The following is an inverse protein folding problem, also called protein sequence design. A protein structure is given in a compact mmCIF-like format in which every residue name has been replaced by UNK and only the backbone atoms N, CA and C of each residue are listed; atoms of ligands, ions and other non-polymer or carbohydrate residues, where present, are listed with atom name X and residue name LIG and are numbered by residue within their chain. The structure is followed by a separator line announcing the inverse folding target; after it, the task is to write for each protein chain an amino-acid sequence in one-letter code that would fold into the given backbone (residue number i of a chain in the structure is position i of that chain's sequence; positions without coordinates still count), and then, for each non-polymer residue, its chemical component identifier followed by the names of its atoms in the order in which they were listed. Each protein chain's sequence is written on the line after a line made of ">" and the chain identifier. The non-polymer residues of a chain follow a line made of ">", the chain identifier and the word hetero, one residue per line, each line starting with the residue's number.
data_IF_357497487814
#
_entry.id   IF_357497487814
#
_cell.length_a   1.000
_cell.length_b   1.000
_cell.length_c   1.000
_cell.angle_alpha   90.00
_cell.angle_beta   90.00
_cell.angle_gamma   90.00
#
_symmetry.space_group_name_H-M   'P 1'
#
loop_
_entity.id
_entity.type
_entity.pdbx_description
1 polymer ?
#
# COMPACT_ATOMS: atom_id res chain seq x y z
N UNK A 1 -12.93 -10.59 2.66
CA UNK A 1 -12.77 -11.11 2.09
C UNK A 1 -11.57 -11.91 3.20
N UNK A 2 -11.12 -13.12 2.77
CA UNK A 2 -10.15 -13.95 3.60
C UNK A 2 -8.63 -13.62 3.79
N UNK A 3 -7.93 -12.73 2.06
CA UNK A 3 -7.19 -11.84 1.98
C UNK A 3 -6.97 -10.46 2.59
N UNK A 4 -8.46 -9.90 2.84
CA UNK A 4 -8.60 -8.58 3.10
C UNK A 4 -7.63 -8.56 4.65
N UNK A 5 -8.55 -9.80 5.17
CA UNK A 5 -8.42 -9.97 6.70
C UNK A 5 -7.31 -9.89 7.10
N UNK A 6 -6.66 -10.82 6.38
CA UNK A 6 -5.15 -11.33 6.53
C UNK A 6 -3.88 -10.33 6.67
N UNK A 7 -4.21 -9.05 5.17
CA UNK A 7 -3.33 -8.05 5.35
C UNK A 7 -3.57 -6.99 6.21
N UNK A 8 -4.73 -6.83 6.72
CA UNK A 8 -5.16 -5.90 7.74
C UNK A 8 -4.39 -5.97 9.27
N UNK A 9 -4.72 -7.69 8.99
CA UNK A 9 -4.38 -8.11 11.01
C UNK A 9 -2.72 -7.72 10.71
N UNK A 10 -2.22 -8.01 9.83
CA UNK A 10 -0.51 -8.59 9.44
C UNK A 10 0.31 -7.08 9.89
N UNK A 11 -0.71 -5.91 9.18
CA UNK A 11 -0.42 -4.67 8.69
C UNK A 11 -0.56 -4.04 10.20
N UNK A 12 -1.79 -4.18 10.85
CA UNK A 12 -1.96 -3.58 11.86
C UNK A 12 -0.86 -4.16 13.06
N UNK A 13 -0.64 -5.23 13.19
CA UNK A 13 0.40 -5.78 14.31
C UNK A 13 1.79 -5.17 13.96
N UNK A 14 2.43 -5.32 12.68
CA UNK A 14 3.42 -4.68 11.86
C UNK A 14 3.60 -3.13 12.99
N UNK A 15 2.37 -2.19 11.96
CA UNK A 15 2.68 -0.71 12.40
C UNK A 15 2.59 -0.92 14.27
N UNK A 16 1.90 -1.53 14.80
CA UNK A 16 2.23 -1.42 16.52
C UNK A 16 3.14 -1.37 16.43
N UNK A 17 3.91 -2.16 16.52
CA UNK A 17 5.00 -2.63 16.67
C UNK A 17 6.41 -1.15 16.39
N UNK A 18 6.38 -0.78 15.17
CA UNK A 18 7.08 0.15 14.82
C UNK A 18 6.67 1.78 16.15
N UNK A 19 5.49 1.92 15.84
CA UNK A 19 4.79 2.94 17.05
C UNK A 19 5.48 2.71 18.51
N UNK A 20 5.43 1.41 18.88
CA UNK A 20 5.62 1.31 20.17
C UNK A 20 7.22 1.24 20.58
N UNK A 21 7.79 1.00 19.12
CA UNK A 21 9.28 1.42 19.47
C UNK A 21 9.37 3.11 18.82
N UNK A 22 8.47 3.64 18.93
CA UNK A 22 9.13 4.99 18.78
C UNK A 22 8.97 5.53 17.00
N UNK A 23 9.44 4.57 16.13
CA UNK A 23 10.14 4.30 14.83
C UNK A 23 8.96 5.37 14.10
N UNK A 24 7.82 5.88 14.12
CA UNK A 24 6.97 6.41 13.62
C UNK A 24 6.46 7.84 14.58
N UNK A 25 7.04 8.80 14.27
CA UNK A 25 7.17 9.81 14.93
C UNK A 25 5.87 10.31 15.36
N UNK A 26 5.53 10.95 16.42
CA UNK A 26 4.21 11.85 16.30
C UNK A 26 2.95 10.67 16.47
N UNK A 27 3.11 9.50 16.60
CA UNK A 27 2.00 8.29 16.17
C UNK A 27 2.42 7.38 17.38
N UNK A 28 0.62 7.55 18.32
CA UNK A 28 0.70 6.82 19.57
C UNK A 28 -0.24 5.58 19.56
N UNK A 29 -0.52 4.93 20.13
CA UNK A 29 -1.59 3.45 20.07
C UNK A 29 -2.90 3.81 19.23
N UNK A 30 -3.53 5.37 19.61
CA UNK A 30 -4.56 5.36 18.96
C UNK A 30 -4.43 5.38 17.55
N UNK A 31 -3.26 5.54 16.82
CA UNK A 31 -3.20 6.07 15.45
C UNK A 31 -3.00 4.66 14.82
N UNK A 32 -2.93 3.93 15.25
CA UNK A 32 -2.68 2.04 15.16
C UNK A 32 -4.04 1.63 13.94
N UNK A 33 -5.22 2.08 14.44
CA UNK A 33 -6.43 2.27 14.07
C UNK A 33 -6.35 1.88 12.53
N UNK A 34 -5.73 3.35 11.85
CA UNK A 34 -5.95 4.03 10.78
C UNK A 34 -3.82 3.37 9.97
N UNK A 35 -3.83 2.61 10.85
CA UNK A 35 -2.19 1.89 10.50
C UNK A 35 -1.09 2.94 10.25
N UNK A 36 -1.06 3.91 11.07
CA UNK A 36 -0.33 5.33 11.31
C UNK A 36 -0.10 6.10 9.99
N UNK A 37 -1.19 5.91 8.63
CA UNK A 37 -1.03 6.62 7.59
C UNK A 37 -1.09 5.73 6.51
N UNK A 38 -0.66 4.38 7.09
CA UNK A 38 -0.07 3.72 5.82
C UNK A 38 -1.23 3.06 5.22
N UNK A 39 -0.76 2.83 3.78
CA UNK A 39 -2.27 2.51 2.96
C UNK A 39 -1.59 0.72 2.16
N UNK A 40 -2.41 0.32 1.81
CA UNK A 40 -2.04 -0.94 1.19
C UNK A 40 -3.30 -0.75 -0.05
N UNK A 41 -2.79 -0.62 -1.50
CA UNK A 41 -4.12 -0.86 -2.36
C UNK A 41 -3.70 -2.15 -2.93
N UNK A 42 -4.71 -2.74 -3.42
CA UNK A 42 -5.05 -3.77 -3.75
C UNK A 42 -5.37 -3.81 -5.72
N UNK A 43 -4.65 -4.35 -6.09
CA UNK A 43 -4.26 -4.42 -7.82
C UNK A 43 -4.99 -5.20 -8.65
N UNK A 44 -5.53 -5.02 -9.59
CA UNK A 44 -5.68 -6.06 -10.55
C UNK A 44 -7.26 -7.20 -10.27
N UNK A 45 -6.84 -8.34 -10.16
CA UNK A 45 -7.85 -9.21 -10.01
C UNK A 45 -8.07 -9.09 -8.30
N UNK A 46 -7.17 -8.65 -7.43
CA UNK A 46 -7.81 -8.56 -5.91
C UNK A 46 -8.55 -6.79 -5.82
N UNK A 47 -7.87 -6.33 -6.62
CA UNK A 47 -8.79 -4.78 -6.80
C UNK A 47 -10.10 -5.15 -7.21
N UNK A 48 -10.47 -5.75 -7.92
CA UNK A 48 -11.71 -6.21 -8.61
C UNK A 48 -12.65 -7.14 -7.48
N UNK A 49 -11.59 -8.04 -6.47
CA UNK A 49 -12.41 -8.92 -5.81
C UNK A 49 -12.67 -10.62 -6.15
N UNK A 50 -11.48 -10.22 -7.28
CA UNK A 50 -11.23 -11.76 -8.05
C UNK A 50 -9.96 -12.68 -7.66
N UNK A 51 -10.51 -12.85 -6.54
CA UNK A 51 -9.12 -13.44 -6.07
C UNK A 51 -8.93 -14.70 -6.57
N UNK A 52 -7.89 -15.65 -6.48
CA UNK A 52 -7.62 -16.84 -6.87
C UNK A 52 -6.45 -17.50 -6.20
N UNK A 53 -6.68 -18.37 -5.31
CA UNK A 53 -5.65 -18.83 -4.07
C UNK A 53 -4.11 -19.30 -4.56
N UNK A 54 -3.94 -19.41 -6.13
CA UNK A 54 -2.80 -19.89 -6.80
C UNK A 54 -2.28 -18.41 -7.45
N UNK A 55 -2.68 -17.21 -7.32
CA UNK A 55 -2.01 -16.24 -7.90
C UNK A 55 -1.90 -15.51 -6.83
N UNK A 56 -0.69 -14.68 -7.15
CA UNK A 56 0.50 -13.85 -6.54
C UNK A 56 -1.16 -12.45 -6.88
N UNK A 57 -0.74 -11.59 -5.17
CA UNK A 57 -1.83 -10.73 -4.75
C UNK A 57 -0.73 -9.06 -5.46
N UNK A 58 -1.19 -8.49 -6.33
CA UNK A 58 -0.58 -7.42 -6.66
C UNK A 58 -1.27 -6.40 -5.64
N UNK A 59 0.14 -5.63 -4.94
CA UNK A 59 -0.21 -4.61 -4.02
C UNK A 59 0.66 -3.64 -4.42
N UNK A 60 0.28 -2.35 -4.42
CA UNK A 60 0.83 -1.06 -4.15
C UNK A 60 0.70 -0.78 -2.59
N UNK A 61 1.97 -0.57 -2.05
CA UNK A 61 2.29 0.12 -0.49
C UNK A 61 2.15 1.36 -0.36
N UNK A 62 1.81 2.38 0.12
CA UNK A 62 2.12 3.86 0.20
C UNK A 62 1.57 4.40 1.93
N UNK A 63 2.30 5.72 1.97
CA UNK A 63 1.83 6.07 2.89
C UNK A 63 1.63 7.42 3.16
N UNK A 64 0.86 7.86 4.24
CA UNK A 64 0.77 9.44 4.19
C UNK A 64 1.88 10.39 4.61
N UNK A 65 2.41 11.17 4.04
CA UNK A 65 3.82 11.71 4.32
C UNK A 65 3.51 13.09 4.92
N UNK A 66 2.14 13.56 4.91
CA UNK A 66 1.70 14.77 5.74
C UNK A 66 1.72 14.44 7.21
N UNK A 67 1.70 13.65 8.02
CA UNK A 67 1.71 13.04 9.10
C UNK A 67 2.89 12.97 9.90
N UNK A 68 3.74 13.07 8.56
CA UNK A 68 5.31 13.22 9.12
C UNK A 68 6.31 13.90 8.20
N UNK A 69 6.01 15.18 8.05
CA UNK A 69 6.47 16.56 7.60
C UNK A 69 8.01 16.55 8.09
N UNK A 70 8.15 16.46 9.46
CA UNK A 70 9.32 16.99 9.81
C UNK A 70 10.40 15.72 10.03
N UNK A 71 10.00 14.28 9.89
CA UNK A 71 10.23 13.02 10.59
C UNK A 71 10.18 12.44 9.31
N UNK A 72 10.64 13.00 7.87
CA UNK A 72 10.30 12.09 6.64
C UNK A 72 10.77 10.51 6.56
N UNK A 73 12.02 10.68 6.75
CA UNK A 73 13.21 9.61 6.44
C UNK A 73 12.78 8.66 7.54
N UNK A 74 12.57 9.13 8.69
CA UNK A 74 12.49 8.35 9.86
C UNK A 74 11.08 7.19 9.68
N UNK A 75 10.06 7.77 8.49
CA UNK A 75 9.23 7.04 8.92
C UNK A 75 8.77 6.80 7.63
N UNK A 76 9.78 6.73 6.61
CA UNK A 76 10.02 6.01 5.13
C UNK A 76 10.37 4.87 5.79
N UNK A 77 11.33 4.89 6.50
CA UNK A 77 12.25 3.40 6.47
C UNK A 77 11.49 2.30 7.25
N UNK A 78 10.72 2.78 8.37
CA UNK A 78 9.67 2.31 9.27
C UNK A 78 9.07 2.12 8.47
N UNK A 79 8.02 2.19 7.28
CA UNK A 79 6.85 1.46 6.31
C UNK A 79 7.53 0.74 5.54
N UNK A 80 8.81 0.89 5.06
CA UNK A 80 9.43 -0.31 4.06
C UNK A 80 9.51 -1.43 5.20
N UNK A 81 10.41 -1.43 6.19
CA UNK A 81 10.63 -2.44 6.83
C UNK A 81 9.06 -3.20 7.10
N UNK A 82 7.98 -2.11 7.61
CA UNK A 82 6.74 -3.23 7.60
C UNK A 82 6.24 -3.17 6.55
N UNK A 83 6.28 -3.06 5.08
CA UNK A 83 5.90 -3.73 3.69
C UNK A 83 6.92 -5.12 3.55
N UNK A 84 7.83 -5.31 4.15
CA UNK A 84 8.84 -6.21 3.50
C UNK A 84 8.04 -7.37 4.48
N UNK A 85 8.09 -7.02 5.89
CA UNK A 85 7.70 -7.97 7.05
C UNK A 85 6.38 -8.59 6.74
N UNK A 86 5.54 -7.79 6.32
CA UNK A 86 4.57 -8.03 5.80
C UNK A 86 4.32 -9.02 4.55
N UNK A 87 5.16 -8.68 3.76
CA UNK A 87 4.72 -9.62 1.97
C UNK A 87 5.70 -10.97 2.94
N UNK A 88 6.26 -10.94 3.81
CA UNK A 88 6.88 -12.13 4.81
C UNK A 88 6.07 -13.05 5.44
N UNK A 89 5.66 -12.59 6.26
CA UNK A 89 4.28 -13.13 7.17
C UNK A 89 3.46 -13.81 5.75
N UNK A 90 2.73 -13.03 5.32
CA UNK A 90 1.70 -13.44 4.10
C UNK A 90 2.08 -14.86 3.08
N UNK A 91 3.16 -14.68 2.97
CA UNK A 91 4.28 -15.58 2.19
C UNK A 91 4.20 -17.33 2.77
N UNK A 92 4.26 -17.17 4.43
CA UNK A 92 4.41 -18.38 5.45
C UNK A 92 2.67 -18.87 5.41
N UNK A 93 2.78 -20.60 5.11
CA UNK A 93 1.40 -21.66 5.62
C UNK A 93 1.01 -21.23 6.63
N UNK A 94 -0.45 -20.63 6.06
CA UNK A 94 -1.19 -20.68 7.42
C UNK A 94 -2.03 -22.31 7.79
N UNK A 95 -2.67 -22.31 8.68
CA UNK A 95 -2.85 -23.55 9.15
C UNK A 95 -4.13 -24.04 8.05
N UNK A 96 -4.71 -23.53 7.52
CA UNK A 96 -5.50 -23.33 6.30
C UNK A 96 -5.05 -24.06 4.95
N UNK A 97 -3.84 -24.04 4.44
CA UNK A 97 -2.81 -24.38 4.23
C UNK A 97 -2.83 -23.21 3.06
N UNK A 98 -2.94 -21.94 3.12
CA UNK A 98 -2.80 -21.00 2.11
C UNK A 98 -1.53 -20.62 2.04
N UNK A 99 -1.16 -19.76 1.35
CA UNK A 99 -0.13 -18.76 1.12
C UNK A 99 -0.33 -17.65 0.31
N UNK A 100 -0.22 -16.88 0.67
CA UNK A 100 -0.44 -15.01 0.00
C UNK A 100 0.50 -14.51 -0.45
N UNK A 101 1.57 -14.67 -1.56
CA UNK A 101 2.61 -14.31 -2.19
C UNK A 101 2.33 -13.17 -2.62
N UNK A 102 2.93 -11.62 -2.21
CA UNK A 102 2.53 -10.89 -3.01
C UNK A 102 3.56 -9.88 -3.95
N UNK A 103 2.55 -9.64 -4.90
CA UNK A 103 3.87 -8.94 -6.18
C UNK A 103 3.96 -7.41 -5.85
N UNK A 104 5.01 -6.79 -5.67
CA UNK A 104 4.77 -5.17 -5.05
C UNK A 104 5.61 -4.60 -6.36
N UNK A 105 5.84 -5.46 -7.88
CA UNK A 105 5.85 -4.61 -8.57
C UNK A 105 5.08 -3.85 -9.59
N UNK A 106 4.04 -3.66 -9.55
CA UNK A 106 3.56 -2.48 -9.78
C UNK A 106 3.34 -1.05 -9.60
N UNK A 107 4.42 -1.01 -8.51
CA UNK A 107 4.55 0.13 -7.85
C UNK A 107 4.84 1.09 -9.04
N UNK A 108 5.15 2.73 -8.45
CA UNK A 108 5.83 3.61 -9.16
C UNK A 108 7.43 3.04 -9.60
N UNK A 109 7.89 3.13 -11.00
CA UNK A 109 9.24 3.11 -11.17
C UNK A 109 9.75 1.83 -10.37
N UNK A 110 9.66 0.35 -9.89
CA UNK A 110 10.01 -0.37 -9.49
C UNK A 110 11.60 -1.01 -9.10
N UNK A 111 11.99 -0.27 -10.08
CA UNK A 111 13.65 -0.76 -10.56
C UNK A 111 14.52 0.68 -9.32
N UNK A 112 13.85 1.40 -9.43
CA UNK A 112 14.48 2.31 -8.20
C UNK A 112 13.82 2.86 -7.13
N UNK A 113 12.44 2.97 -6.77
CA UNK A 113 11.50 2.89 -5.82
C UNK A 113 11.82 1.77 -4.84
N UNK A 114 11.95 2.06 -3.53
CA UNK A 114 11.32 1.29 -2.26
C UNK A 114 10.18 0.91 -2.58
N UNK A 115 9.89 -0.45 -2.13
CA UNK A 115 8.82 -1.20 -1.59
C UNK A 115 7.56 -0.51 -1.23
N UNK A 116 7.64 0.67 -0.07
CA UNK A 116 6.71 1.47 0.42
C UNK A 116 7.02 2.66 -0.18
N UNK A 117 6.19 3.82 -0.69
CA UNK A 117 6.51 5.42 -0.95
C UNK A 117 5.27 6.25 -0.21
N UNK A 118 5.77 7.48 -0.17
CA UNK A 118 5.27 8.67 0.13
C UNK A 118 4.34 8.50 -0.90
N UNK A 119 2.94 9.38 -0.44
CA UNK A 119 2.01 9.28 -1.28
C UNK A 119 2.10 10.49 -2.63
N UNK A 120 2.68 11.71 -2.00
CA UNK A 120 3.08 12.19 -2.70
C UNK A 120 3.86 12.16 -3.74
N UNK A 121 5.15 11.30 -3.19
CA UNK A 121 6.19 10.36 -4.45
C UNK A 121 5.39 10.10 -5.89
N UNK A 122 4.57 8.93 -5.27
CA UNK A 122 3.66 8.13 -6.34
C UNK A 122 2.76 9.01 -6.91
N UNK A 123 1.80 10.38 -6.34
CA UNK A 123 1.01 11.53 -6.93
C UNK A 123 1.95 11.86 -8.23
N UNK A 124 3.16 12.51 -8.08
CA UNK A 124 4.11 13.08 -9.12
C UNK A 124 4.81 12.65 -9.65
N UNK A 125 4.67 11.36 -9.39
CA UNK A 125 5.06 9.98 -10.50
C UNK A 125 4.26 9.81 -11.73
N UNK A 126 2.55 9.60 -10.83
CA UNK A 126 1.78 9.35 -11.82
C UNK A 126 0.75 10.22 -12.67
N UNK A 127 1.22 11.78 -12.07
CA UNK A 127 1.48 12.88 -13.03
C UNK A 127 1.58 13.05 -13.96
N UNK A 128 3.15 13.17 -13.84
CA UNK A 128 4.49 13.39 -14.79
C UNK A 128 4.82 12.19 -15.63
N UNK A 129 5.47 11.40 -15.14
CA UNK A 129 6.27 10.59 -15.46
C UNK A 129 5.25 8.64 -15.62
N UNK A 130 4.13 8.95 -15.29
CA UNK A 130 3.51 7.60 -15.00
C UNK A 130 3.16 7.09 -17.03
N UNK A 131 3.20 5.74 -17.20
CA UNK A 131 3.29 5.32 -18.55
C UNK A 131 1.66 5.21 -18.60
N UNK A 132 1.00 4.90 -20.01
CA UNK A 132 -0.15 4.82 -19.94
C UNK A 132 -0.93 3.07 -19.44
N UNK A 133 -0.32 2.60 -19.40
CA UNK A 133 -0.55 0.78 -18.76
C UNK A 133 -0.61 1.38 -16.92
N UNK A 134 0.23 2.12 -16.38
CA UNK A 134 0.63 2.21 -15.05
C UNK A 134 -0.32 3.20 -14.67
N UNK A 135 -0.91 3.88 -15.33
CA UNK A 135 -2.31 4.56 -14.93
C UNK A 135 -3.61 3.99 -14.93
N UNK A 136 -3.51 2.96 -16.44
CA UNK A 136 -4.86 2.24 -16.54
C UNK A 136 -5.06 1.02 -15.21
N UNK A 137 -3.68 0.93 -15.02
CA UNK A 137 -4.05 -0.09 -13.68
C UNK A 137 -4.45 -0.19 -12.30
N UNK A 138 -4.52 1.77 -12.36
CA UNK A 138 -4.80 1.80 -11.18
C UNK A 138 -6.82 2.06 -11.07
N UNK A 139 -7.07 2.26 -12.24
CA UNK A 139 -8.89 1.92 -12.94
C UNK A 139 -9.48 0.87 -11.53
N UNK A 140 -8.90 -0.48 -11.51
CA UNK A 140 -9.29 -1.29 -10.91
C UNK A 140 -8.83 -1.44 -9.64
N UNK A 141 -8.24 -0.70 -9.14
CA UNK A 141 -7.10 -0.42 -7.69
C UNK A 141 -8.73 0.11 -6.66
N UNK A 142 -8.20 -0.49 -5.38
CA UNK A 142 -8.84 -0.27 -4.23
C UNK A 142 -7.88 -0.27 -2.86
N UNK A 143 -8.49 0.16 -1.85
CA UNK A 143 -7.97 0.14 -0.67
C UNK A 143 -8.13 -0.70 -0.24
N UNK A 144 -6.82 -1.67 0.24
CA UNK A 144 -7.38 -3.00 0.93
C UNK A 144 -7.17 -3.33 2.48
N UNK A 145 -6.33 -2.56 3.17
CA UNK A 145 -5.85 -1.76 3.98
C UNK A 145 -5.15 -0.49 4.45
N UNK A 146 -5.52 -0.47 6.10
CA UNK A 146 -4.65 0.70 6.32
C UNK A 146 -5.16 1.99 6.62
N UNK A 147 -4.81 2.88 6.00
CA UNK A 147 -5.68 4.48 6.34
C UNK A 147 -6.87 4.64 4.67
N UNK A 148 -8.22 3.88 5.25
CA UNK A 148 -8.71 4.29 4.17
C UNK A 148 -9.39 5.85 3.68
N UNK A 149 -9.48 6.59 4.46
CA UNK A 149 -9.68 8.01 3.62
C UNK A 149 -8.53 8.27 3.29
N UNK A 150 -7.03 8.23 3.56
CA UNK A 150 -5.46 8.81 2.66
C UNK A 150 -6.04 8.04 1.58
N UNK A 151 -6.26 6.26 1.77
CA UNK A 151 -6.01 6.06 0.90
C UNK A 151 -6.98 6.09 -1.05
N UNK A 152 -8.21 6.38 -0.23
CA UNK A 152 -9.28 6.68 -1.33
C UNK A 152 -9.20 7.83 -1.67
N UNK A 153 -8.55 9.02 -0.74
CA UNK A 153 -8.31 10.71 -1.48
C UNK A 153 -7.07 10.27 -2.70
N UNK A 154 -6.21 9.86 -1.75
CA UNK A 154 -5.01 9.30 -3.22
C UNK A 154 -5.70 8.72 -4.61
N UNK A 155 -6.39 8.26 -4.54
CA UNK A 155 -7.48 7.44 -5.92
C UNK A 155 -8.31 8.01 -6.36
N UNK A 156 -8.80 9.70 -5.76
CA UNK A 156 -9.65 10.25 -6.02
C UNK A 156 -8.66 11.23 -6.44
N UNK A 157 -7.85 11.93 -6.04
CA UNK A 157 -7.16 12.79 -6.52
C UNK A 157 -6.45 12.28 -7.76
N UNK A 158 -5.93 11.25 -8.33
CA UNK A 158 -5.38 10.58 -9.38
C UNK A 158 -6.42 10.43 -10.71
N UNK A 159 -7.88 9.86 -10.19
CA UNK A 159 -8.84 9.40 -11.10
C UNK A 159 -9.06 10.59 -12.32
N UNK A 160 -8.59 11.81 -12.37
CA UNK A 160 -8.85 13.10 -13.22
C UNK A 160 -7.82 12.22 -14.71
N UNK A 161 -6.12 11.94 -14.29
CA UNK A 161 -5.51 11.60 -14.84
C UNK A 161 -5.69 10.52 -15.27
N UNK A 162 -5.88 9.67 -14.49
CA UNK A 162 -6.00 8.05 -14.89
C UNK A 162 -7.51 7.93 -16.27
N UNK A 163 -8.26 8.70 -16.18
CA UNK A 163 -9.55 8.33 -16.84
C UNK A 163 -9.24 9.44 -18.18
N UNK A 164 -8.62 10.41 -18.24
CA UNK A 164 -8.00 11.08 -19.37
C UNK A 164 -7.09 10.10 -20.68
N UNK A 165 -6.00 9.74 -19.39
CA UNK A 165 -5.17 9.01 -20.02
C UNK A 165 -5.72 8.11 -21.25
N UNK A 166 -7.10 7.43 -20.71
CA UNK A 166 -7.39 6.31 -20.72
C UNK A 166 -8.21 6.65 -22.15
N UNK A 167 -8.72 7.52 -21.65
CA UNK A 167 -10.25 7.67 -23.23
C UNK A 167 -8.91 8.70 -24.78
N UNK A 168 -7.90 9.30 -24.35
CA UNK A 168 -7.33 10.13 -24.79
C UNK A 168 -6.30 8.53 -26.09
#
# INVERSE_FOLDING_TARGET
>A
DFADAAVGRSLTSLVAAEVKRGKLPGQGPNDVADAAGMVVLAMGKAGAGELNYSSDIDLICLFDDERYADDYAEARAAFIRVTRRMAALLSEPTGDGYVFRTDLRLRPDPSVTPVCLSMDAAERYYESLGRPWERAALIKARVMAGDQKAGQGFLDRLSPFVWRKHLD
#
